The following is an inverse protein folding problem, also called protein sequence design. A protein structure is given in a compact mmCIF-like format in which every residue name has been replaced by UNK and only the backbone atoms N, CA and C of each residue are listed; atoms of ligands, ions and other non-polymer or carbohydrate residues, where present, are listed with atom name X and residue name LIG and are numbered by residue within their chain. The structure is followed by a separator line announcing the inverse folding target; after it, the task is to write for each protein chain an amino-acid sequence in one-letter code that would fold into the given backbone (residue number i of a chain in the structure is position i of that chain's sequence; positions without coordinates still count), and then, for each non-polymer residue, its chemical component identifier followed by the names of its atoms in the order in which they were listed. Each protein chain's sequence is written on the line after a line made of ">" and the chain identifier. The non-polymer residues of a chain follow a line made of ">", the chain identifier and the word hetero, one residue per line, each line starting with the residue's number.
data_IF_809137520558
#
_entry.id   IF_809137520558
#
_cell.length_a   1.000
_cell.length_b   1.000
_cell.length_c   1.000
_cell.angle_alpha   90.00
_cell.angle_beta   90.00
_cell.angle_gamma   90.00
#
_symmetry.space_group_name_H-M   'P 1'
#
loop_
_entity.id
_entity.type
_entity.pdbx_description
1 polymer ?
#
# COMPACT_ATOMS: atom_id res chain seq x y z
N UNK A 1 -0.95 -10.51 27.88
CA UNK A 1 0.37 -9.33 27.67
C UNK A 1 0.48 -8.78 29.19
N UNK A 2 1.82 -8.68 29.62
CA UNK A 2 2.66 -8.18 30.70
C UNK A 2 2.08 -6.81 31.28
N UNK A 3 1.71 -6.84 32.33
CA UNK A 3 0.57 -5.35 32.59
C UNK A 3 1.39 -4.01 32.67
N UNK A 4 2.91 -4.74 32.83
CA UNK A 4 3.58 -3.11 32.33
C UNK A 4 3.34 -2.91 31.16
N UNK A 5 3.43 -3.58 29.82
CA UNK A 5 3.56 -2.75 28.77
C UNK A 5 2.61 -1.79 28.33
N UNK A 6 3.63 -0.72 28.38
CA UNK A 6 3.25 0.65 27.66
C UNK A 6 2.76 1.09 26.23
N UNK A 7 1.79 1.47 25.37
CA UNK A 7 1.47 1.72 24.57
C UNK A 7 2.41 2.41 23.86
N UNK A 8 2.99 2.24 22.37
CA UNK A 8 4.19 2.77 21.66
C UNK A 8 3.46 4.11 21.31
N UNK A 9 4.25 5.27 20.88
CA UNK A 9 3.18 6.40 20.70
C UNK A 9 3.95 7.11 19.57
N UNK A 10 3.28 5.76 18.74
CA UNK A 10 3.33 5.83 17.03
C UNK A 10 2.48 6.44 16.37
N UNK A 11 2.26 7.09 15.08
CA UNK A 11 1.23 7.22 14.69
C UNK A 11 0.32 6.13 13.88
N UNK A 12 -0.83 6.32 13.83
CA UNK A 12 -1.45 4.83 13.46
C UNK A 12 -2.85 5.62 13.26
N UNK A 13 -2.13 5.30 11.38
CA UNK A 13 -3.30 6.00 10.47
C UNK A 13 -4.52 5.30 10.05
N UNK A 14 -5.42 5.97 9.31
CA UNK A 14 -6.46 4.98 8.85
C UNK A 14 -6.55 3.52 7.67
N UNK A 15 -7.09 2.64 8.30
CA UNK A 15 -7.01 1.45 7.61
C UNK A 15 -6.94 1.99 6.19
N UNK A 16 -6.39 1.51 5.15
CA UNK A 16 -6.36 1.36 3.72
C UNK A 16 -6.45 -0.38 3.47
N UNK A 17 -7.61 -0.30 2.26
CA UNK A 17 -8.00 -1.62 1.64
C UNK A 17 -7.78 -1.57 0.16
N UNK A 18 -6.93 -2.98 -0.43
CA UNK A 18 -7.14 -3.13 -1.39
C UNK A 18 -8.23 -3.87 -2.35
N UNK A 19 -9.20 -3.54 -2.72
CA UNK A 19 -10.47 -3.67 -2.42
C UNK A 19 -10.22 -5.33 -3.62
N UNK A 20 -9.47 -4.97 -4.60
CA UNK A 20 -9.01 -5.99 -5.69
C UNK A 20 -7.48 -6.64 -5.71
N UNK A 21 -7.67 -7.17 -4.53
CA UNK A 21 -6.27 -7.87 -4.40
C UNK A 21 -6.16 -8.73 -5.15
N UNK A 22 -5.08 -9.02 -6.04
CA UNK A 22 -4.97 -10.66 -6.48
C UNK A 22 -4.68 -11.82 -5.54
N UNK A 23 -5.16 -12.48 -5.56
CA UNK A 23 -5.73 -14.16 -5.15
C UNK A 23 -4.08 -15.26 -5.33
N UNK A 24 -2.93 -14.69 -4.69
CA UNK A 24 -2.31 -16.39 -4.71
C UNK A 24 -2.64 -17.46 -4.49
N UNK A 25 -3.64 -17.78 -3.51
CA UNK A 25 -4.36 -19.29 -3.47
C UNK A 25 -5.09 -19.51 -5.35
N UNK A 26 -5.64 -18.83 -5.58
CA UNK A 26 -6.83 -18.62 -6.60
C UNK A 26 -5.88 -19.34 -7.93
N UNK A 27 -4.70 -18.53 -7.82
CA UNK A 27 -3.65 -18.41 -9.32
C UNK A 27 -2.88 -19.40 -8.65
N UNK A 28 -2.35 -20.07 -7.89
CA UNK A 28 -1.79 -21.26 -7.47
C UNK A 28 -2.33 -22.10 -8.18
N UNK A 29 -3.92 -22.47 -7.65
CA UNK A 29 -4.77 -23.65 -7.82
C UNK A 29 -4.83 -23.81 -9.10
N UNK A 30 -4.69 -22.51 -9.77
CA UNK A 30 -4.76 -22.12 -11.60
C UNK A 30 -4.19 -22.53 -12.47
N UNK A 31 -2.38 -22.59 -11.58
CA UNK A 31 -1.58 -23.07 -12.04
C UNK A 31 -1.41 -24.55 -11.59
N UNK A 32 -1.96 -25.51 -11.09
CA UNK A 32 -1.63 -26.90 -10.95
C UNK A 32 -1.60 -27.31 -9.53
N UNK A 33 -2.13 -25.89 -8.83
CA UNK A 33 -2.03 -26.63 -7.37
C UNK A 33 -0.50 -26.63 -6.68
N UNK A 34 -0.66 -26.66 -5.32
CA UNK A 34 0.57 -26.43 -4.75
C UNK A 34 1.83 -27.86 -5.13
N UNK A 35 2.39 -27.88 -5.97
CA UNK A 35 3.29 -28.64 -6.33
C UNK A 35 4.78 -27.82 -6.75
N UNK A 36 5.95 -28.71 -6.71
CA UNK A 36 7.23 -28.22 -6.93
C UNK A 36 7.45 -27.84 -8.27
N UNK A 37 6.54 -28.36 -9.02
CA UNK A 37 6.73 -28.43 -10.73
C UNK A 37 6.30 -27.07 -10.94
N UNK A 38 5.04 -26.18 -10.62
CA UNK A 38 4.87 -25.48 -11.29
C UNK A 38 5.49 -23.80 -10.94
N UNK A 39 5.90 -23.25 -11.72
CA UNK A 39 6.35 -21.61 -11.78
C UNK A 39 5.55 -20.51 -11.91
N UNK A 40 5.01 -20.08 -10.96
CA UNK A 40 4.16 -18.90 -10.78
C UNK A 40 4.58 -17.26 -10.75
N UNK A 41 5.12 -17.19 -12.10
CA UNK A 41 5.68 -15.62 -12.36
C UNK A 41 5.62 -14.67 -11.87
N UNK A 42 4.52 -14.59 -11.37
CA UNK A 42 3.60 -13.10 -11.34
C UNK A 42 2.54 -13.07 -11.07
N UNK A 43 1.88 -12.39 -10.07
CA UNK A 43 0.56 -12.36 -9.78
C UNK A 43 -0.33 -11.22 -10.21
N UNK A 44 0.43 -10.06 -10.79
CA UNK A 44 0.11 -8.56 -11.23
C UNK A 44 0.95 -8.50 -12.45
N UNK A 45 0.57 -7.25 -13.05
CA UNK A 45 0.93 -6.60 -14.00
C UNK A 45 1.13 -5.09 -13.94
N UNK A 46 2.41 -4.38 -14.64
CA UNK A 46 2.38 -2.88 -14.44
C UNK A 46 0.88 -2.68 -15.21
N UNK A 47 0.50 -1.09 -15.02
CA UNK A 47 -0.84 -0.51 -15.65
C UNK A 47 -1.96 -1.27 -14.96
N UNK A 48 -1.88 -2.35 -14.08
CA UNK A 48 -3.00 -3.00 -13.58
C UNK A 48 -3.47 -2.21 -12.49
N UNK A 49 -5.09 -1.37 -12.97
CA UNK A 49 -6.40 -0.90 -12.27
C UNK A 49 -5.75 -1.30 -10.86
N UNK A 50 -5.89 -0.85 -9.80
CA UNK A 50 -6.00 -0.98 -8.30
C UNK A 50 -6.87 -0.39 -7.95
N UNK A 51 -7.82 -1.30 -7.11
CA UNK A 51 -8.96 -0.28 -7.03
C UNK A 51 -8.87 -0.40 -5.02
N UNK A 52 -9.05 1.13 -4.34
CA UNK A 52 -9.01 0.89 -3.29
C UNK A 52 -10.15 1.64 -2.41
N UNK A 53 -9.96 1.66 -0.97
CA UNK A 53 -10.78 1.54 -0.02
C UNK A 53 -10.42 2.91 1.20
N UNK A 54 -10.83 3.16 1.96
CA UNK A 54 -10.23 3.57 3.12
C UNK A 54 -10.69 4.00 4.53
N UNK A 55 -10.85 4.18 5.71
CA UNK A 55 -11.16 4.53 6.91
C UNK A 55 -10.99 5.59 7.26
N UNK A 56 -11.72 6.28 8.43
CA UNK A 56 -11.97 7.78 8.78
C UNK A 56 -10.88 7.94 9.64
N UNK A 57 -10.32 9.06 10.03
CA UNK A 57 -9.82 9.09 11.09
C UNK A 57 -10.63 8.84 12.23
N UNK A 58 -10.21 8.27 13.55
CA UNK A 58 -10.59 8.15 14.75
C UNK A 58 -11.11 6.90 14.93
N UNK A 59 -11.04 6.06 13.96
CA UNK A 59 -11.13 4.65 14.13
C UNK A 59 -10.60 3.83 15.04
N UNK A 60 -10.66 2.81 15.59
CA UNK A 60 -10.40 2.16 17.22
C UNK A 60 -9.25 1.07 16.34
N UNK A 61 -8.34 0.94 17.01
CA UNK A 61 -7.39 -0.22 16.16
C UNK A 61 -6.23 -1.04 16.97
N UNK A 62 -5.95 -1.72 16.94
CA UNK A 62 -5.09 -3.00 17.88
C UNK A 62 -5.20 -3.42 19.57
N UNK A 63 -4.50 -4.04 19.70
CA UNK A 63 -4.86 -4.30 21.63
C UNK A 63 -5.23 -3.45 22.13
N UNK A 64 -4.34 -1.97 22.37
CA UNK A 64 -4.53 -0.72 23.01
C UNK A 64 -5.79 -0.24 22.88
N UNK A 65 -6.58 -0.24 22.05
CA UNK A 65 -8.12 0.77 21.61
C UNK A 65 -7.38 1.95 21.23
N UNK A 66 -6.08 2.46 20.61
CA UNK A 66 -5.92 3.09 20.17
C UNK A 66 -6.23 4.01 18.43
N UNK A 67 -6.68 5.32 18.86
CA UNK A 67 -7.51 6.14 17.60
C UNK A 67 -6.51 6.17 16.58
N UNK A 68 -7.06 5.95 15.35
CA UNK A 68 -6.41 5.92 13.91
C UNK A 68 -6.38 8.18 14.01
N UNK A 69 -5.67 8.55 13.38
CA UNK A 69 -5.21 9.56 13.16
C UNK A 69 -4.44 10.31 11.67
N UNK A 70 -4.69 11.14 10.77
CA UNK A 70 -3.82 11.80 9.99
C UNK A 70 -3.80 13.15 10.20
N UNK A 71 -2.22 13.56 9.48
CA UNK A 71 -1.83 14.98 9.95
C UNK A 71 -1.86 15.74 8.65
N UNK A 72 -2.78 15.27 7.57
CA UNK A 72 -3.63 16.03 6.58
C UNK A 72 -4.95 16.65 6.50
N UNK A 73 -5.15 17.16 5.26
CA UNK A 73 -6.97 17.55 5.29
C UNK A 73 -7.31 16.02 5.02
N UNK A 74 -6.77 15.05 4.76
CA UNK A 74 -7.63 13.82 4.59
C UNK A 74 -8.25 13.43 2.72
N UNK A 75 -7.60 14.64 2.37
CA UNK A 75 -7.82 14.18 0.71
C UNK A 75 -6.89 13.51 0.44
N UNK A 76 -6.67 12.68 -0.44
CA UNK A 76 -5.87 11.55 -1.19
C UNK A 76 -5.67 12.02 -2.36
N UNK A 77 -4.49 12.18 -3.15
CA UNK A 77 -4.38 12.74 -4.44
C UNK A 77 -3.32 11.26 -5.36
N UNK A 78 -2.34 10.79 -4.27
CA UNK A 78 -1.27 10.21 -4.75
C UNK A 78 -1.56 9.04 -4.02
N UNK A 79 -1.80 7.39 -4.78
CA UNK A 79 -0.65 5.92 -4.09
C UNK A 79 0.51 6.51 -4.22
N UNK A 80 0.87 6.00 -2.83
CA UNK A 80 2.46 5.92 -3.06
C UNK A 80 3.04 4.68 -2.57
N UNK A 81 4.07 4.10 -3.62
CA UNK A 81 4.19 2.60 -3.75
C UNK A 81 5.20 2.47 -3.04
N UNK A 82 5.90 1.39 -1.66
CA UNK A 82 6.71 1.73 -1.27
C UNK A 82 7.70 0.38 -1.80
N UNK A 83 8.21 0.38 -2.99
CA UNK A 83 9.54 -0.83 -3.05
C UNK A 83 10.84 -0.59 -2.44
N UNK A 84 11.64 -1.71 -2.33
CA UNK A 84 12.34 -2.32 -1.92
C UNK A 84 13.85 -0.86 -1.52
N UNK A 85 13.84 -0.21 -2.19
CA UNK A 85 14.46 0.54 -2.45
C UNK A 85 14.32 2.38 -3.32
N UNK A 86 12.89 2.60 -3.35
CA UNK A 86 12.11 3.70 -3.74
C UNK A 86 10.71 3.94 -3.53
N UNK A 87 10.51 4.92 -3.01
CA UNK A 87 8.62 5.30 -3.23
C UNK A 87 8.04 5.83 -4.43
N UNK A 88 7.72 5.26 -5.26
CA UNK A 88 7.16 5.63 -6.41
C UNK A 88 5.86 6.12 -6.25
N UNK A 89 5.55 7.52 -6.55
CA UNK A 89 3.75 7.93 -6.56
C UNK A 89 3.10 7.89 -7.84
N UNK A 90 1.65 7.44 -7.94
CA UNK A 90 0.75 7.01 -9.00
C UNK A 90 -0.37 7.92 -8.93
N UNK A 91 -0.91 8.82 -9.26
CA UNK A 91 -2.22 9.79 -9.49
C UNK A 91 -3.43 8.77 -9.17
N UNK A 92 -4.27 9.08 -7.92
CA UNK A 92 -5.40 8.64 -7.86
C UNK A 92 -6.66 9.62 -8.72
N UNK A 93 -7.28 8.36 -8.90
CA UNK A 93 -8.46 9.08 -10.45
C UNK A 93 -9.49 7.80 -10.01
N UNK A 94 -10.98 8.59 -10.48
CA UNK A 94 -12.20 8.00 -9.82
C UNK A 94 -12.65 8.33 -8.22
N UNK A 95 -11.86 9.35 -7.42
CA UNK A 95 -12.29 9.73 -6.16
C UNK A 95 -13.75 10.19 -5.86
N UNK A 96 -13.92 9.35 -4.88
CA UNK A 96 -15.36 9.74 -4.07
C UNK A 96 -14.75 9.52 -2.37
N UNK A 97 -15.09 10.72 -2.10
CA UNK A 97 -14.28 11.09 -0.27
C UNK A 97 -15.72 11.11 0.21
N UNK A 98 -16.96 10.71 -0.39
CA UNK A 98 -17.65 10.55 0.37
C UNK A 98 -18.10 9.06 0.51
N UNK A 99 -17.76 8.18 -0.35
CA UNK A 99 -17.41 6.79 -0.03
C UNK A 99 -16.01 6.36 0.30
N UNK A 100 -15.13 6.89 0.37
CA UNK A 100 -13.63 6.98 0.67
C UNK A 100 -12.92 5.19 -0.20
N UNK A 101 -12.93 6.25 -1.78
CA UNK A 101 -12.92 5.29 -2.39
C UNK A 101 -12.36 5.59 -3.98
N UNK A 102 -11.09 5.28 -4.02
CA UNK A 102 -10.46 5.74 -5.12
C UNK A 102 -9.90 4.60 -6.35
N UNK A 103 -9.12 4.96 -7.57
CA UNK A 103 -8.34 3.82 -8.30
C UNK A 103 -7.13 4.61 -8.11
N UNK A 104 -5.98 3.64 -8.93
CA UNK A 104 -5.22 4.17 -8.86
C UNK A 104 -4.34 3.22 -10.52
N UNK A 105 -2.70 3.54 -10.89
CA UNK A 105 -2.68 2.25 -11.84
C UNK A 105 -1.23 1.22 -10.97
N UNK A 106 -1.15 0.20 -10.74
CA UNK A 106 0.43 -0.58 -10.32
C UNK A 106 1.35 0.12 -11.34
N UNK A 107 2.63 0.77 -10.86
CA UNK A 107 3.92 1.39 -11.27
C UNK A 107 4.00 0.44 -12.54
N UNK A 108 4.80 0.38 -13.79
CA UNK A 108 5.09 -0.06 -14.35
C UNK A 108 6.45 0.18 -14.76
N UNK A 109 7.34 1.07 -13.79
CA UNK A 109 8.58 1.58 -15.12
C UNK A 109 9.48 0.48 -14.61
N UNK A 110 10.84 0.61 -14.88
CA UNK A 110 12.03 -0.45 -14.26
C UNK A 110 12.97 0.93 -13.41
N UNK A 111 13.02 0.63 -12.43
CA UNK A 111 14.00 1.03 -11.62
C UNK A 111 15.48 1.75 -12.28
N UNK A 112 16.18 0.82 -13.38
CA UNK A 112 17.14 0.47 -14.27
C UNK A 112 17.07 -0.32 -15.03
N UNK A 113 16.87 0.43 -16.37
CA UNK A 113 16.73 -0.21 -17.30
C UNK A 113 17.62 -1.05 -18.17
N UNK A 114 18.60 -1.10 -17.58
CA UNK A 114 19.61 -2.73 -18.11
C UNK A 114 19.81 -3.57 -17.20
N UNK A 115 19.13 -3.81 -15.87
CA UNK A 115 19.22 -4.67 -15.02
C UNK A 115 17.66 -5.33 -14.92
N UNK A 116 16.43 -5.05 -15.27
CA UNK A 116 15.03 -5.36 -15.49
C UNK A 116 14.55 -5.10 -13.83
N UNK A 117 15.07 -4.84 -13.24
CA UNK A 117 14.04 -4.32 -11.62
C UNK A 117 12.90 -3.79 -11.92
N UNK A 118 11.49 -4.14 -11.86
CA UNK A 118 10.49 -3.50 -11.82
C UNK A 118 10.40 -2.62 -10.34
N UNK A 119 9.64 -1.80 -10.43
CA UNK A 119 9.51 -1.36 -9.05
C UNK A 119 8.47 -1.64 -7.68
N UNK A 120 7.83 -2.73 -8.71
CA UNK A 120 7.10 -3.65 -7.62
C UNK A 120 7.35 -5.09 -8.07
N UNK A 121 8.31 -6.04 -6.87
CA UNK A 121 8.67 -7.49 -7.31
C UNK A 121 8.32 -7.95 -6.32
N UNK A 122 7.51 -8.68 -6.11
CA UNK A 122 7.33 -9.63 -4.69
C UNK A 122 6.27 -8.64 -4.27
N UNK A 123 5.97 -8.51 -2.33
CA UNK A 123 5.12 -7.68 -1.96
C UNK A 123 5.77 -6.17 -1.82
N UNK A 124 4.91 -5.46 -2.21
CA UNK A 124 4.96 -3.79 -2.09
C UNK A 124 4.22 -3.45 -0.60
N UNK A 125 4.56 -2.28 0.05
CA UNK A 125 3.34 -1.37 0.74
C UNK A 125 2.81 -0.52 -0.36
N UNK A 126 1.26 -0.08 0.15
CA UNK A 126 0.88 0.96 -0.65
C UNK A 126 0.27 2.14 0.54
N UNK A 127 0.26 3.31 0.55
CA UNK A 127 -0.68 3.90 1.31
C UNK A 127 -1.14 5.14 0.46
N UNK A 128 -1.96 6.00 0.92
CA UNK A 128 -2.41 6.96 0.29
C UNK A 128 -2.17 8.45 0.71
N UNK A 129 -1.78 9.01 0.11
CA UNK A 129 -0.69 10.68 0.48
C UNK A 129 -1.85 11.70 -0.39
N UNK A 130 -1.11 12.90 0.17
CA UNK A 130 -2.00 13.92 -0.31
C UNK A 130 -1.62 14.57 -1.17
N UNK A 131 0.26 14.73 -1.35
CA UNK A 131 1.15 15.03 -2.12
C UNK A 131 2.13 14.33 -2.32
N UNK A 132 2.66 14.36 -3.14
CA UNK A 132 3.86 13.70 -3.78
C UNK A 132 5.36 14.29 -3.65
N UNK A 133 5.57 13.76 -2.00
CA UNK A 133 6.73 14.32 -1.38
C UNK A 133 7.92 13.44 -2.23
N UNK A 134 8.61 14.32 -2.49
CA UNK A 134 10.40 13.23 -3.07
C UNK A 134 10.91 12.72 -1.79
N UNK A 135 10.99 11.63 -1.68
CA UNK A 135 11.84 10.89 -0.27
C UNK A 135 12.86 9.89 -0.76
N UNK A 136 13.25 9.51 0.05
CA UNK A 136 14.91 8.97 -0.27
C UNK A 136 14.70 8.06 0.92
N UNK A 137 15.35 6.68 0.81
CA UNK A 137 15.39 6.05 2.05
C UNK A 137 15.50 6.49 3.60
N UNK A 138 16.58 7.24 3.39
CA UNK A 138 17.20 8.61 4.65
C UNK A 138 15.86 9.52 5.16
N UNK A 139 15.31 9.86 4.51
CA UNK A 139 13.71 10.88 5.16
C UNK A 139 12.75 10.33 4.97
N UNK A 140 12.11 8.79 4.36
CA UNK A 140 10.86 8.05 4.76
C UNK A 140 9.83 9.00 5.54
N UNK A 141 10.24 8.78 6.72
CA UNK A 141 9.78 9.94 7.79
C UNK A 141 9.04 10.77 7.73
N UNK A 142 9.17 11.82 6.35
CA UNK A 142 8.62 13.02 6.08
C UNK A 142 7.20 12.37 5.08
N UNK A 143 7.01 11.43 4.96
CA UNK A 143 5.73 11.19 4.55
C UNK A 143 4.80 10.93 5.97
N UNK A 144 4.84 10.60 6.70
CA UNK A 144 3.73 10.76 8.25
C UNK A 144 2.99 12.12 8.14
N UNK A 145 3.47 12.98 7.71
CA UNK A 145 2.74 13.93 7.83
C UNK A 145 2.20 14.25 6.17
N UNK A 146 1.96 13.77 5.77
CA UNK A 146 1.06 13.29 3.95
C UNK A 146 0.19 12.04 3.97
N UNK A 147 0.28 10.88 4.77
CA UNK A 147 -0.30 9.42 4.92
C UNK A 147 -2.03 10.16 5.38
N UNK A 148 -2.98 9.96 4.27
CA UNK A 148 -4.07 9.78 4.69
C UNK A 148 -4.87 8.62 5.27
N UNK A 149 -4.08 6.91 4.71
CA UNK A 149 -4.65 5.57 4.92
C UNK A 149 -3.28 4.82 4.38
N UNK A 150 -4.04 3.74 5.49
CA UNK A 150 -2.68 2.83 5.10
C UNK A 150 -1.28 2.83 6.17
N UNK A 151 -0.45 2.26 5.76
CA UNK A 151 0.11 1.40 4.38
C UNK A 151 -0.80 -0.18 4.44
N UNK A 152 -1.11 -0.47 3.33
CA UNK A 152 -1.99 -1.59 3.22
C UNK A 152 -1.00 -2.71 2.43
N UNK A 153 -0.81 -3.63 2.82
CA UNK A 153 -0.21 -4.67 1.81
C UNK A 153 -0.80 -5.01 0.42
N UNK A 154 0.40 -5.37 -1.16
CA UNK A 154 0.18 -5.45 -2.02
C UNK A 154 0.54 -6.67 -2.32
N UNK A 155 0.18 -7.55 -2.98
CA UNK A 155 1.12 -8.69 -3.28
C UNK A 155 1.17 -8.69 -4.97
N UNK A 156 2.52 -8.90 -5.39
CA UNK A 156 2.30 -8.76 -7.12
C UNK A 156 2.75 -9.78 -7.28
N UNK A 157 3.36 -10.62 -6.71
CA UNK A 157 4.05 -11.86 -7.00
C UNK A 157 3.70 -13.15 -6.03
#
# INVERSE_FOLDING_TARGET
>A
CPKENKPLPWPIFPRLYVDNQPDAIAAGASAGGPNIAHNLTSLTYPGRVVELSWDRPGEIQGPYHQLTQTNTSGVPRFAAWFGNLNVTFTPLFERNLTSRTAKTTQPGDTIYPDVGQRVINGTAFIALVDRDVFVTPENLTLLNEHIVAGPEFYQAD
#
